data_IF_946248524372
#
_entry.id   IF_946248524372
#
_cell.length_a   1.000
_cell.length_b   1.000
_cell.length_c   1.000
_cell.angle_alpha   90.00
_cell.angle_beta   90.00
_cell.angle_gamma   90.00
#
_symmetry.space_group_name_H-M   'P 1'
#
loop_
_entity.id
_entity.type
_entity.pdbx_description
1 polymer ?
#
# COMPACT_ATOMS: atom_id res chain seq x y z
N UNK A 1 -11.19 9.55 14.95
CA UNK A 1 -9.53 8.87 14.58
C UNK A 1 -10.47 7.26 13.71
N UNK A 2 -10.11 6.95 13.25
CA UNK A 2 -9.85 5.62 12.91
C UNK A 2 -8.97 4.37 13.21
N UNK A 3 -9.45 3.33 13.87
CA UNK A 3 -8.48 2.37 14.35
C UNK A 3 -8.44 1.36 13.52
N UNK A 4 -7.18 0.81 13.72
CA UNK A 4 -7.09 -0.22 12.90
C UNK A 4 -5.93 -1.17 13.71
N UNK A 5 -6.68 -2.55 13.99
CA UNK A 5 -5.85 -3.55 14.39
C UNK A 5 -4.42 -3.85 14.11
N UNK A 6 -4.61 -4.54 12.88
CA UNK A 6 -3.77 -4.75 11.40
C UNK A 6 -3.58 -4.34 10.46
N UNK A 7 -2.50 -3.58 9.94
CA UNK A 7 -2.47 -2.80 8.72
C UNK A 7 -0.63 -3.85 8.15
N UNK A 8 -1.45 -3.82 6.87
CA UNK A 8 -0.31 -4.66 6.18
C UNK A 8 -0.19 -3.73 4.83
N UNK A 9 1.30 -3.24 4.48
CA UNK A 9 1.50 -2.62 3.44
C UNK A 9 2.52 -3.26 2.54
N UNK A 10 1.81 -3.31 1.55
CA UNK A 10 2.21 -4.49 0.39
C UNK A 10 2.71 -3.51 -0.78
N UNK A 11 4.50 -3.67 -1.21
CA UNK A 11 5.32 -3.00 -1.73
C UNK A 11 5.96 -1.90 -1.20
N UNK A 12 6.53 -1.85 0.48
CA UNK A 12 6.47 -1.06 0.88
C UNK A 12 7.91 -0.04 1.15
N UNK A 13 8.76 -0.70 0.57
CA UNK A 13 9.96 0.16 0.42
C UNK A 13 9.95 0.37 1.79
N UNK A 14 10.75 1.37 1.72
CA UNK A 14 10.68 1.88 3.79
C UNK A 14 9.35 2.32 4.59
N UNK A 15 8.76 2.83 3.45
CA UNK A 15 7.63 3.37 4.29
C UNK A 15 7.63 4.29 5.52
N UNK A 16 8.37 5.28 5.69
CA UNK A 16 8.93 6.11 7.15
C UNK A 16 7.60 6.90 7.20
N UNK A 17 7.61 7.79 6.05
CA UNK A 17 6.73 8.67 6.03
C UNK A 17 5.13 8.15 6.37
N UNK A 18 4.80 7.23 5.61
CA UNK A 18 3.78 6.50 5.18
C UNK A 18 3.69 5.91 6.89
N UNK A 19 4.11 5.50 7.51
CA UNK A 19 4.29 4.96 9.16
C UNK A 19 4.18 6.21 10.05
N UNK A 20 5.01 7.76 9.83
CA UNK A 20 4.57 8.32 10.51
C UNK A 20 3.48 9.62 10.34
N UNK A 21 2.61 9.26 8.71
CA UNK A 21 1.60 9.98 8.25
C UNK A 21 0.33 9.24 9.00
N UNK A 22 0.53 8.04 9.48
CA UNK A 22 -0.76 6.75 10.19
C UNK A 22 -0.81 7.21 11.39
N UNK A 23 0.28 6.89 11.92
CA UNK A 23 0.62 7.11 13.43
C UNK A 23 0.15 8.05 13.89
N UNK A 24 0.34 9.10 13.30
CA UNK A 24 -0.53 10.64 13.75
C UNK A 24 -1.85 10.64 13.40
N UNK A 25 -2.54 10.76 12.67
CA UNK A 25 -3.61 10.59 11.94
C UNK A 25 -4.68 9.11 12.34
N UNK A 26 -4.13 8.13 12.87
CA UNK A 26 -4.77 7.26 12.85
C UNK A 26 -4.68 6.26 14.27
N UNK A 27 -5.85 5.74 14.48
CA UNK A 27 -4.89 4.13 15.94
C UNK A 27 -4.51 2.98 15.04
N UNK A 28 -3.49 2.67 15.25
CA UNK A 28 -2.64 1.22 14.35
C UNK A 28 -2.22 0.72 15.47
N UNK A 29 -2.63 -0.40 15.82
CA UNK A 29 -1.88 -1.40 16.71
C UNK A 29 -0.93 -2.22 16.71
N UNK A 30 -0.87 -2.68 14.89
CA UNK A 30 0.01 -3.44 14.60
C UNK A 30 0.43 -3.29 13.04
N UNK A 31 1.73 -2.76 12.27
CA UNK A 31 1.80 -2.92 11.16
C UNK A 31 2.73 -4.09 10.52
N UNK A 32 2.12 -4.67 9.62
CA UNK A 32 3.36 -5.49 8.69
C UNK A 32 3.51 -4.85 7.69
N UNK A 33 5.13 -4.48 7.06
CA UNK A 33 5.83 -4.05 6.17
C UNK A 33 6.07 -5.53 5.47
N UNK A 34 5.83 -5.52 3.81
CA UNK A 34 6.11 -6.67 3.07
C UNK A 34 7.11 -6.37 1.73
N UNK A 35 7.69 -6.34 1.30
CA UNK A 35 8.69 -5.95 0.09
C UNK A 35 9.55 -6.89 -0.12
N UNK A 36 9.95 -7.69 -0.82
CA UNK A 36 11.18 -8.43 -1.49
C UNK A 36 12.59 -7.73 -1.47
N UNK A 37 12.39 -6.30 -1.35
CA UNK A 37 14.16 -6.29 -1.06
C UNK A 37 14.36 -6.08 0.32
N UNK A 38 15.23 -7.01 0.78
CA UNK A 38 15.87 -6.62 2.22
C UNK A 38 16.22 -5.35 3.16
N UNK A 39 16.70 -4.42 2.21
CA UNK A 39 17.88 -3.39 2.07
C UNK A 39 16.53 -2.36 2.56
N UNK A 40 15.51 -2.32 1.77
CA UNK A 40 14.27 -1.25 2.61
C UNK A 40 13.81 -1.63 4.20
N UNK A 41 13.84 -2.49 4.60
CA UNK A 41 13.76 -3.38 5.42
C UNK A 41 14.61 -2.65 6.89
N UNK A 42 15.81 -2.99 6.28
CA UNK A 42 17.06 -2.84 6.87
C UNK A 42 16.96 -0.59 7.59
N UNK A 43 16.73 -0.12 6.08
CA UNK A 43 16.81 0.82 6.55
C UNK A 43 15.81 1.71 7.24
N UNK A 44 14.21 0.85 7.22
CA UNK A 44 13.31 1.32 8.07
C UNK A 44 13.69 1.06 9.49
N UNK A 45 14.45 0.07 9.75
CA UNK A 45 14.66 0.05 11.07
C UNK A 45 15.74 0.47 12.28
N UNK A 46 16.32 0.84 11.04
CA UNK A 46 17.69 1.96 11.48
C UNK A 46 16.81 2.75 11.76
N UNK A 47 16.10 3.43 10.99
CA UNK A 47 15.58 4.80 11.17
C UNK A 47 14.68 4.67 12.48
N UNK A 48 13.76 3.73 12.75
CA UNK A 48 13.03 3.72 13.91
C UNK A 48 13.73 3.18 15.16
N UNK A 49 15.05 2.84 15.26
CA UNK A 49 15.82 2.47 16.14
C UNK A 49 16.54 4.35 16.79
N UNK A 50 16.98 4.81 15.91
CA UNK A 50 17.33 6.10 16.09
C UNK A 50 16.52 7.19 16.38
N UNK A 51 15.32 7.21 15.92
CA UNK A 51 14.57 7.98 16.56
C UNK A 51 13.19 7.24 17.77
N UNK A 52 13.54 6.10 18.20
CA UNK A 52 13.13 5.79 19.25
C UNK A 52 11.39 5.07 19.22
N UNK A 53 11.20 5.09 17.78
CA UNK A 53 9.85 4.63 16.99
C UNK A 53 9.17 3.24 17.29
N UNK A 54 9.26 2.92 18.77
CA UNK A 54 8.70 1.13 19.48
C UNK A 54 7.61 0.94 18.74
N UNK A 55 6.52 0.79 17.90
CA UNK A 55 5.37 0.86 17.91
C UNK A 55 5.50 -0.85 17.00
N UNK A 56 4.54 -1.57 17.73
CA UNK A 56 4.28 -2.75 16.81
C UNK A 56 4.71 -3.24 15.52
N UNK A 57 5.69 -3.39 14.44
CA UNK A 57 5.47 -4.30 13.79
C UNK A 57 6.54 -5.11 13.16
N UNK A 58 6.04 -5.60 11.97
CA UNK A 58 6.82 -6.95 11.35
C UNK A 58 7.34 -6.24 10.10
N UNK A 59 8.51 -7.02 9.61
CA UNK A 59 9.03 -6.66 8.42
C UNK A 59 8.79 -8.62 7.49
N UNK A 60 7.93 -8.46 6.65
CA UNK A 60 7.87 -9.47 5.60
C UNK A 60 8.81 -9.62 4.50
N UNK A 61 9.55 -10.52 4.32
CA UNK A 61 10.62 -10.31 2.58
C UNK A 61 9.70 -11.43 2.10
N UNK A 62 9.06 -11.20 1.28
CA UNK A 62 8.24 -11.68 0.11
C UNK A 62 7.72 -10.65 -0.91
N UNK A 63 7.65 -11.47 -2.11
CA UNK A 63 6.95 -11.07 -3.51
C UNK A 63 5.67 -10.69 -2.96
N UNK A 64 4.96 -9.46 -3.43
CA UNK A 64 3.68 -8.90 -2.38
C UNK A 64 2.87 -9.71 -3.15
N UNK A 65 2.93 -10.43 -4.76
CA UNK A 65 2.13 -11.36 -5.50
C UNK A 65 2.30 -12.57 -4.96
N UNK A 66 2.55 -13.09 -4.22
CA UNK A 66 2.51 -14.56 -3.27
C UNK A 66 2.25 -14.44 -2.00
N UNK A 67 1.60 -13.02 -1.57
CA UNK A 67 1.03 -13.40 -0.27
C UNK A 67 -0.13 -13.36 -0.13
N UNK A 68 -0.97 -14.05 0.41
CA UNK A 68 -2.06 -14.87 0.68
C UNK A 68 -2.92 -14.75 2.11
N UNK A 69 -2.52 -14.12 3.10
CA UNK A 69 -3.36 -14.20 4.28
C UNK A 69 -3.95 -12.34 4.35
N UNK A 70 -4.59 -12.02 3.63
CA UNK A 70 -4.68 -10.71 3.45
C UNK A 70 -6.61 -10.82 4.71
N UNK A 71 -7.09 -12.18 4.62
CA UNK A 71 -8.03 -11.32 6.01
C UNK A 71 -7.69 -11.81 7.05
N UNK A 72 -6.06 -11.73 7.51
CA UNK A 72 -5.89 -11.36 8.57
C UNK A 72 -5.87 -9.91 8.66
N UNK A 73 -6.02 -8.78 7.92
CA UNK A 73 -5.86 -7.33 7.97
C UNK A 73 -7.22 -6.50 8.14
N UNK A 74 -7.37 -5.39 8.83
CA UNK A 74 -8.15 -4.54 8.81
C UNK A 74 -8.22 -3.59 7.62
N UNK A 75 -6.77 -2.92 7.29
CA UNK A 75 -6.14 -2.31 6.14
C UNK A 75 -5.32 -2.96 5.59
N UNK A 76 -5.14 -3.17 3.69
CA UNK A 76 -4.36 -2.63 3.16
C UNK A 76 -3.89 -2.03 2.50
N UNK A 77 -2.57 -1.53 2.11
CA UNK A 77 -1.97 -0.48 1.71
C UNK A 77 -1.01 -0.91 0.43
N UNK A 78 -1.24 -0.33 -0.59
CA UNK A 78 -0.57 -0.56 -2.10
C UNK A 78 -0.43 0.48 -2.59
N UNK A 79 0.43 1.41 -2.31
CA UNK A 79 0.81 2.73 -3.19
C UNK A 79 2.44 2.59 -4.15
N UNK A 80 2.25 1.46 -4.83
CA UNK A 80 3.06 0.98 -5.38
C UNK A 80 2.75 0.28 -6.42
N UNK A 81 0.98 0.38 -7.00
CA UNK A 81 0.49 -0.93 -7.95
C UNK A 81 1.03 -1.07 -9.46
N UNK A 82 1.57 0.36 -9.44
CA UNK A 82 1.69 0.45 -10.99
C UNK A 82 3.44 -0.47 -11.10
N UNK A 83 4.13 -0.99 -10.27
CA UNK A 83 5.41 -2.24 -10.23
C UNK A 83 4.98 -3.44 -9.48
N UNK A 84 3.76 -3.87 -10.03
CA UNK A 84 3.25 -5.23 -9.44
C UNK A 84 2.50 -5.62 -10.48
N UNK A 85 1.85 -7.12 -10.39
CA UNK A 85 0.63 -7.26 -11.01
C UNK A 85 -0.43 -7.20 -9.99
N UNK A 86 -1.93 -7.01 -10.73
CA UNK A 86 -3.18 -6.62 -10.02
C UNK A 86 -2.45 -7.78 -8.92
N UNK A 87 -3.16 -7.75 -7.16
CA UNK A 87 -3.61 -8.17 -6.11
C UNK A 87 -5.10 -8.04 -5.84
N UNK A 88 -5.74 -8.66 -6.54
CA UNK A 88 -7.74 -8.41 -6.08
C UNK A 88 -7.62 -8.64 -4.98
N UNK A 89 -8.79 -7.24 -4.37
CA UNK A 89 -9.21 -7.49 -3.22
C UNK A 89 -9.67 -8.86 -2.59
N UNK A 90 -9.82 -9.11 -2.01
CA UNK A 90 -10.93 -10.34 -1.00
C UNK A 90 -11.66 -9.78 -0.01
N UNK A 91 -12.59 -10.66 0.17
CA UNK A 91 -13.75 -10.52 1.34
C UNK A 91 -12.85 -9.66 3.04
N UNK A 92 -13.33 -8.67 3.59
CA UNK A 92 -12.69 -8.67 4.88
C UNK A 92 -12.01 -7.28 5.03
N UNK A 93 -10.60 -7.20 4.03
CA UNK A 93 -10.02 -6.04 4.22
C UNK A 93 -10.81 -4.65 3.78
N UNK A 94 -10.51 -3.48 4.36
CA UNK A 94 -10.26 -2.43 3.39
C UNK A 94 -8.93 -2.11 2.83
N UNK A 95 -9.31 -1.43 1.15
CA UNK A 95 -7.94 -1.73 0.22
C UNK A 95 -7.58 0.08 0.25
N UNK A 96 -6.43 0.53 1.16
CA UNK A 96 -6.42 1.82 0.01
C UNK A 96 -5.14 2.06 -1.07
N UNK A 97 -5.53 1.76 -2.05
CA UNK A 97 -4.35 1.76 -3.42
C UNK A 97 -3.98 3.10 -4.27
N UNK A 98 -2.78 3.32 -4.54
CA UNK A 98 -2.43 4.03 -5.42
C UNK A 98 -1.88 3.33 -6.59
N UNK A 99 -1.90 4.20 -7.57
CA UNK A 99 -1.29 4.12 -8.69
C UNK A 99 -0.46 5.40 -10.07
N UNK A 100 -0.25 5.23 -11.05
CA UNK A 100 -0.53 6.27 -12.00
C UNK A 100 0.11 5.45 -13.12
N UNK A 101 -0.33 6.80 -14.23
CA UNK A 101 0.06 6.49 -15.47
C UNK A 101 1.46 7.18 -16.28
N UNK A 102 2.38 7.15 -15.61
CA UNK A 102 3.91 7.49 -15.73
C UNK A 102 4.34 6.37 -17.03
N UNK A 103 3.90 5.88 -17.62
CA UNK A 103 4.76 4.70 -18.60
C UNK A 103 5.84 5.08 -19.19
N UNK A 104 6.99 5.71 -19.13
CA UNK A 104 8.43 6.04 -19.73
C UNK A 104 8.92 5.20 -18.89
N UNK A 105 8.97 4.34 -17.79
CA UNK A 105 9.73 3.41 -17.54
C UNK A 105 9.06 2.11 -17.41
N UNK A 106 8.90 1.44 -18.79
CA UNK A 106 8.64 0.73 -18.86
C UNK A 106 8.27 -1.28 -18.54
N UNK A 107 9.76 -0.88 -17.77
CA UNK A 107 10.48 -2.13 -17.18
C UNK A 107 9.97 -1.99 -15.91
N UNK A 108 9.95 -0.96 -15.12
CA UNK A 108 9.13 -1.24 -13.87
C UNK A 108 7.77 -0.91 -13.37
N UNK A 109 7.02 0.26 -14.68
CA UNK A 109 5.72 0.86 -14.56
C UNK A 109 5.05 -0.36 -15.56
N UNK A 110 4.70 -1.68 -14.88
CA UNK A 110 4.39 -2.53 -15.64
C UNK A 110 2.63 -2.37 -15.65
N UNK A 111 2.02 -1.88 -14.82
CA UNK A 111 0.54 -1.84 -14.00
C UNK A 111 -0.31 -0.60 -13.96
N UNK A 112 0.49 0.75 -15.19
CA UNK A 112 0.04 1.82 -14.86
C UNK A 112 -1.34 1.36 -15.47
N UNK A 113 -2.34 2.78 -14.32
CA UNK A 113 -4.07 2.91 -14.81
C UNK A 113 -3.77 4.17 -15.16
N UNK A 114 -5.06 4.56 -16.01
CA UNK A 114 -5.43 5.89 -16.64
C UNK A 114 -6.74 6.24 -16.14
N UNK A 115 -7.18 6.03 -14.92
CA UNK A 115 -8.12 6.17 -13.78
C UNK A 115 -8.18 5.94 -12.50
N UNK A 116 -8.76 6.42 -11.51
CA UNK A 116 -9.10 5.73 -10.61
C UNK A 116 -10.03 4.58 -10.33
N UNK A 117 -10.79 4.40 -11.07
CA UNK A 117 -12.24 3.72 -11.72
C UNK A 117 -11.72 2.62 -12.57
N UNK A 118 -10.52 2.57 -13.03
CA UNK A 118 -9.10 1.62 -13.50
C UNK A 118 -8.96 0.90 -12.48
N UNK A 119 -8.23 1.54 -11.95
CA UNK A 119 -7.24 1.04 -10.47
C UNK A 119 -8.74 0.22 -9.68
N UNK A 120 -9.66 0.83 -8.97
CA UNK A 120 -10.69 -0.30 -8.34
C UNK A 120 -11.05 -0.93 -9.11
N UNK A 121 -11.34 -1.16 -10.48
CA UNK A 121 -11.85 -2.57 -11.41
C UNK A 121 -10.75 -3.32 -11.06
N UNK A 122 -9.47 -3.59 -11.78
CA UNK A 122 -8.19 -4.39 -12.05
C UNK A 122 -8.01 -4.74 -10.35
N UNK A 123 -8.31 -4.05 -9.13
CA UNK A 123 -8.06 -4.79 -7.99
C UNK A 123 -9.55 -5.25 -7.14
N UNK A 124 -10.21 -5.49 -8.48
CA UNK A 124 -11.65 -6.30 -7.69
C UNK A 124 -12.59 -5.03 -6.17
N UNK A 125 -12.17 -3.91 -6.51
CA UNK A 125 -12.80 -3.05 -5.51
C UNK A 125 -14.76 -2.80 -5.74
N UNK A 126 -15.37 -3.24 -4.91
CA UNK A 126 -17.16 -3.56 -5.61
C UNK A 126 -17.71 -2.54 -4.87
N UNK A 127 -17.04 -1.83 -3.32
CA UNK A 127 -17.27 -0.78 -2.78
C UNK A 127 -16.34 0.46 -2.35
N UNK A 128 -16.61 1.33 -2.94
CA UNK A 128 -15.53 2.88 -3.19
C UNK A 128 -16.15 3.47 -2.46
N UNK A 129 -15.45 3.58 -1.02
CA UNK A 129 -15.15 4.36 -0.20
C UNK A 129 -14.58 5.93 -0.41
N UNK A 130 -13.87 6.06 -1.00
CA UNK A 130 -12.80 7.26 -1.67
C UNK A 130 -12.44 6.90 -3.07
N UNK A 131 -12.37 7.84 -4.19
CA UNK A 131 -11.64 8.30 -4.82
C UNK A 131 -10.95 9.48 -5.34
N UNK A 132 -9.32 9.57 -5.69
CA UNK A 132 -8.88 11.16 -6.28
C UNK A 132 -8.23 10.35 -6.96
N UNK A 133 -7.30 12.04 -7.61
CA UNK A 133 -6.09 11.98 -7.98
C UNK A 133 -5.64 13.08 -8.41
N UNK A 134 -4.52 13.18 -8.20
CA UNK A 134 -3.21 14.56 -8.32
C UNK A 134 -2.40 14.35 -9.39
N UNK A 135 -2.55 15.61 -10.52
CA UNK A 135 -1.75 15.61 -11.45
C UNK A 135 -0.43 16.22 -10.84
N UNK A 136 0.14 15.67 -11.29
CA UNK A 136 1.62 16.04 -11.40
C UNK A 136 2.61 16.63 -12.79
N UNK A 137 3.96 17.24 -12.69
CA UNK A 137 4.46 17.76 -13.74
C UNK A 137 4.28 16.78 -14.80
N UNK A 138 4.57 15.72 -14.73
CA UNK A 138 4.84 14.39 -16.17
C UNK A 138 3.97 13.52 -16.12
N UNK A 139 2.78 13.41 -15.05
CA UNK A 139 1.74 11.85 -14.90
C UNK A 139 0.62 12.92 -13.90
N UNK A 140 -0.03 11.69 -13.84
CA UNK A 140 -0.93 12.16 -12.60
C UNK A 140 -1.02 10.58 -12.06
N UNK A 141 -1.54 10.72 -10.52
CA UNK A 141 -1.73 9.60 -9.50
C UNK A 141 -2.73 9.48 -8.81
N UNK A 142 -3.66 8.07 -9.39
CA UNK A 142 -4.96 7.79 -8.95
C UNK A 142 -5.05 7.34 -7.44
N UNK A 143 -6.09 7.13 -6.89
CA UNK A 143 -5.93 6.19 -5.72
C UNK A 143 -7.40 6.08 -5.83
N UNK A 144 -7.81 4.96 -4.88
CA UNK A 144 -9.06 4.76 -4.82
C UNK A 144 -8.89 3.69 -3.69
N UNK A 145 -9.57 3.85 -2.42
CA UNK A 145 -9.89 3.43 -1.31
C UNK A 145 -11.30 2.48 -1.65
N UNK A 146 -11.55 1.47 -0.85
CA UNK A 146 -12.83 0.38 -0.72
C UNK A 146 -12.14 -1.14 -0.33
N UNK A 147 -13.65 -1.61 -0.69
CA UNK A 147 -13.61 -2.90 -0.44
C UNK A 147 -14.20 -3.87 -1.22
N UNK A 148 -13.51 -5.04 -1.07
CA UNK A 148 -14.55 -6.66 -2.06
C UNK A 148 -15.56 -6.75 -1.21
N UNK A 149 -17.14 -6.67 -1.36
CA UNK A 149 -18.10 -7.35 -0.70
C UNK A 149 -19.18 -8.48 -1.65
#
# INVERSE_FOLDING_TARGET
NMNWKKVLVLGSWNSILLYELMSTHCDVEHFDFLDNDPYCHRDRDLYFNINNLFKNYSSIIMDATKFSDHQSYDLIINTSCEHMKDIPAVFGPTYALQSNNYRAIKDQHINCVDSEKQLAKQNNLTNILYKGNKKLDNYTRFMAIGYYF
#
